data_IF_747889098633
#
_entry.id   IF_747889098633
#
_cell.length_a   1.000
_cell.length_b   1.000
_cell.length_c   1.000
_cell.angle_alpha   90.00
_cell.angle_beta   90.00
_cell.angle_gamma   90.00
#
_symmetry.space_group_name_H-M   'P 1'
#
loop_
_entity.id
_entity.type
_entity.pdbx_description
1 polymer ?
#
# COMPACT_ATOMS: atom_id res chain seq x y z
N UNK A 1 11.70 15.76 -17.32
CA UNK A 1 11.48 15.81 -15.99
C UNK A 1 12.52 15.10 -15.12
N UNK A 2 13.29 16.23 -14.07
CA UNK A 2 14.91 16.23 -13.60
C UNK A 2 15.07 15.04 -13.07
N UNK A 3 14.40 14.07 -12.43
CA UNK A 3 14.87 13.37 -12.31
C UNK A 3 15.26 11.64 -13.47
N UNK A 4 14.03 11.69 -14.35
CA UNK A 4 14.42 10.94 -15.62
C UNK A 4 15.32 11.28 -16.15
N UNK A 5 15.18 13.15 -16.70
CA UNK A 5 16.52 13.37 -17.55
C UNK A 5 18.07 13.45 -17.18
N UNK A 6 17.86 12.74 -15.59
CA UNK A 6 19.32 11.96 -15.10
C UNK A 6 19.74 10.82 -15.20
N UNK A 7 18.25 9.74 -15.10
CA UNK A 7 18.85 8.49 -15.72
C UNK A 7 19.44 8.31 -16.52
N UNK A 8 18.73 8.80 -17.84
CA UNK A 8 19.23 8.64 -19.42
C UNK A 8 20.58 9.23 -19.32
N UNK A 9 21.06 10.52 -18.66
CA UNK A 9 22.33 10.66 -19.13
C UNK A 9 23.37 9.63 -18.01
N UNK A 10 23.08 9.25 -17.05
CA UNK A 10 23.87 8.14 -16.04
C UNK A 10 23.27 6.75 -16.84
N UNK A 11 22.20 6.12 -17.73
CA UNK A 11 22.68 4.93 -18.66
C UNK A 11 22.16 5.39 -20.03
N UNK A 12 22.80 5.45 -20.45
CA UNK A 12 22.04 5.56 -22.35
C UNK A 12 21.35 4.41 -23.14
N UNK A 13 21.41 3.31 -21.95
CA UNK A 13 20.30 2.15 -22.30
C UNK A 13 19.43 2.57 -21.60
N UNK A 14 19.02 3.22 -20.89
CA UNK A 14 17.46 3.44 -20.25
C UNK A 14 16.81 4.10 -21.24
N UNK A 15 15.62 3.95 -21.79
CA UNK A 15 14.61 4.79 -22.52
C UNK A 15 13.68 5.36 -21.34
N UNK A 16 13.51 6.48 -21.55
CA UNK A 16 12.39 7.19 -20.61
C UNK A 16 11.27 7.74 -21.36
N UNK A 17 11.46 7.76 -22.88
CA UNK A 17 10.04 7.80 -23.26
C UNK A 17 8.90 7.23 -23.54
N UNK A 18 7.67 8.29 -23.35
CA UNK A 18 6.87 7.47 -22.82
C UNK A 18 6.69 7.22 -21.02
N UNK A 19 7.89 7.14 -20.02
CA UNK A 19 8.01 6.79 -19.01
C UNK A 19 7.24 8.33 -18.55
N UNK A 20 5.88 8.37 -17.42
CA UNK A 20 5.43 9.84 -16.99
C UNK A 20 5.52 8.95 -15.27
N UNK A 21 5.65 10.11 -14.75
CA UNK A 21 5.68 10.23 -12.75
C UNK A 21 4.88 11.18 -12.43
N UNK A 22 3.73 10.90 -11.63
CA UNK A 22 3.07 11.80 -10.71
C UNK A 22 3.72 13.13 -10.39
N UNK A 23 3.91 14.08 -10.64
CA UNK A 23 4.42 15.22 -9.92
C UNK A 23 4.09 15.71 -9.02
N UNK A 24 4.85 15.16 -7.84
CA UNK A 24 4.46 15.33 -6.65
C UNK A 24 4.18 14.27 -5.59
N UNK A 25 3.69 13.07 -6.27
CA UNK A 25 2.82 11.58 -5.83
C UNK A 25 2.02 11.54 -5.19
N UNK A 26 1.28 10.76 -4.57
CA UNK A 26 0.17 10.61 -3.67
C UNK A 26 -0.29 12.07 -3.14
N UNK A 27 1.05 12.22 -2.35
CA UNK A 27 0.12 13.40 -1.42
C UNK A 27 0.02 14.69 -2.13
N UNK A 28 0.52 14.99 -3.21
CA UNK A 28 -0.07 16.18 -3.94
C UNK A 28 -1.30 16.11 -4.37
N UNK A 29 -1.41 14.22 -4.92
CA UNK A 29 -2.44 14.17 -5.66
C UNK A 29 -3.74 14.27 -4.50
N UNK A 30 -4.09 13.79 -3.41
CA UNK A 30 -4.94 13.90 -2.65
C UNK A 30 -5.24 15.58 -2.32
N UNK A 31 -4.07 16.39 -2.37
CA UNK A 31 -4.53 17.41 -1.30
C UNK A 31 -5.17 18.42 -3.06
N UNK A 32 -4.74 18.17 -4.58
CA UNK A 32 -5.50 18.52 -5.93
C UNK A 32 -7.10 17.84 -6.03
N UNK A 33 -7.00 16.50 -5.72
CA UNK A 33 -8.50 16.58 -5.28
C UNK A 33 -8.95 15.91 -4.09
N UNK A 34 -9.52 16.80 -3.18
CA UNK A 34 -9.91 16.89 -1.82
C UNK A 34 -11.01 15.30 -1.85
N UNK A 35 -11.73 15.62 -3.17
CA UNK A 35 -12.79 14.09 -3.03
C UNK A 35 -12.50 12.89 -2.93
N UNK A 36 -10.82 12.84 -3.86
CA UNK A 36 -9.98 11.76 -3.77
C UNK A 36 -9.95 11.45 -5.07
N UNK A 37 -11.15 11.73 -6.29
CA UNK A 37 -10.61 12.04 -7.64
C UNK A 37 -10.97 10.33 -8.18
N UNK A 38 -9.61 9.77 -8.78
CA UNK A 38 -9.80 8.85 -9.01
C UNK A 38 -8.75 7.42 -7.79
N UNK A 39 -8.45 7.90 -6.83
CA UNK A 39 -7.96 7.64 -5.64
C UNK A 39 -8.57 6.52 -5.29
N UNK A 40 -8.45 5.46 -4.55
CA UNK A 40 -9.60 4.80 -3.20
C UNK A 40 -8.90 4.33 -1.98
N UNK A 41 -9.15 4.33 -1.01
CA UNK A 41 -9.35 3.83 0.27
C UNK A 41 -8.23 5.01 0.83
N UNK A 42 -6.68 4.26 1.07
CA UNK A 42 -6.15 5.15 2.02
C UNK A 42 -4.43 5.20 1.56
N UNK A 43 -3.74 5.90 1.42
CA UNK A 43 -2.16 6.02 1.54
C UNK A 43 -1.53 5.92 2.71
N UNK A 44 -0.82 5.14 2.67
CA UNK A 44 0.24 4.90 3.81
C UNK A 44 1.54 5.91 3.97
N UNK A 45 1.71 5.95 5.19
CA UNK A 45 2.47 7.46 5.51
C UNK A 45 3.96 6.35 6.27
N UNK A 46 4.86 7.01 5.86
CA UNK A 46 6.16 6.19 6.49
C UNK A 46 6.65 7.11 7.62
N UNK A 47 5.40 7.44 8.32
CA UNK A 47 5.79 8.28 10.00
C UNK A 47 4.33 8.49 10.90
N UNK A 48 4.46 9.14 11.86
CA UNK A 48 3.45 8.75 12.75
C UNK A 48 2.16 9.16 12.24
N UNK A 49 1.81 9.55 11.33
CA UNK A 49 0.92 9.86 10.52
C UNK A 49 -0.21 8.53 10.59
N UNK A 50 1.04 7.57 9.73
CA UNK A 50 0.46 6.44 9.12
C UNK A 50 -0.63 6.33 7.97
N UNK A 51 -1.37 7.06 8.16
CA UNK A 51 -1.82 7.34 6.59
C UNK A 51 -2.76 8.57 6.50
N UNK A 52 -3.03 8.79 5.32
CA UNK A 52 -3.35 9.84 4.49
C UNK A 52 -4.53 9.68 3.87
N UNK A 53 -5.83 10.38 3.61
CA UNK A 53 -7.25 10.41 3.09
C UNK A 53 -7.15 11.68 2.23
N UNK A 54 -8.34 11.84 1.10
CA UNK A 54 -8.54 12.86 0.79
C UNK A 54 -9.75 13.88 2.37
N UNK A 55 -9.42 14.96 1.94
CA UNK A 55 -10.12 15.97 2.88
C UNK A 55 -11.67 15.67 3.26
N UNK A 56 -12.01 14.94 1.58
CA UNK A 56 -13.46 15.69 2.21
C UNK A 56 -13.84 14.27 2.16
N UNK A 57 -13.94 13.10 1.89
CA UNK A 57 -14.05 11.64 1.35
C UNK A 57 -14.24 11.39 3.20
N UNK A 58 -15.62 11.09 3.26
CA UNK A 58 -16.27 10.50 4.40
C UNK A 58 -15.62 9.38 4.88
N UNK A 59 -15.21 8.81 6.04
CA UNK A 59 -14.97 7.54 6.36
C UNK A 59 -15.73 6.55 6.00
N UNK A 60 -16.72 6.28 6.01
CA UNK A 60 -17.92 5.16 5.88
C UNK A 60 -17.46 4.90 3.94
N UNK A 61 -17.81 6.20 3.04
CA UNK A 61 -16.75 5.74 1.60
C UNK A 61 -15.56 5.24 1.88
N UNK A 62 -14.36 5.49 2.34
CA UNK A 62 -13.05 4.41 2.88
C UNK A 62 -13.80 3.48 3.26
N UNK A 63 -14.39 3.11 3.75
CA UNK A 63 -14.74 1.51 4.42
C UNK A 63 -15.38 0.80 3.14
N UNK A 64 -15.66 1.29 2.68
CA UNK A 64 -16.50 0.70 1.29
C UNK A 64 -15.26 0.28 0.11
N UNK A 65 -14.25 0.78 0.11
CA UNK A 65 -12.99 1.00 -0.72
C UNK A 65 -11.66 -0.25 -0.25
N UNK A 66 -12.13 -0.71 1.15
CA UNK A 66 -11.10 -1.34 1.49
C UNK A 66 -11.07 -2.71 0.63
N UNK A 67 -10.33 -2.80 -0.39
CA UNK A 67 -9.73 -4.07 -0.93
C UNK A 67 -9.16 -5.04 -0.74
N UNK A 68 -8.40 -4.65 0.61
CA UNK A 68 -7.74 -5.64 1.50
C UNK A 68 -8.02 -6.55 2.29
N UNK A 69 -7.99 -7.75 2.88
CA UNK A 69 -7.78 -8.54 3.82
C UNK A 69 -7.10 -9.30 4.94
N UNK A 70 -7.74 -9.10 6.35
CA UNK A 70 -6.89 -9.82 7.45
C UNK A 70 -5.97 -11.11 6.51
N UNK A 71 -4.75 -11.52 6.40
CA UNK A 71 -4.39 -12.91 6.34
C UNK A 71 -4.99 -13.89 6.76
N UNK A 72 -5.31 -14.13 8.48
CA UNK A 72 -5.66 -14.70 8.95
C UNK A 72 -7.34 -15.17 8.55
N UNK A 73 -8.54 -14.05 8.78
CA UNK A 73 -9.79 -14.32 8.87
C UNK A 73 -10.70 -13.73 7.52
N UNK A 74 -9.58 -13.60 6.84
CA UNK A 74 -9.76 -12.78 5.77
C UNK A 74 -11.60 -11.47 5.88
N UNK A 75 -11.45 -11.07 6.77
CA UNK A 75 -12.00 -9.78 7.25
C UNK A 75 -11.77 -8.55 6.38
N UNK A 76 -12.15 -7.81 5.78
CA UNK A 76 -11.98 -6.62 5.23
C UNK A 76 -10.91 -6.00 6.40
N UNK A 77 -9.83 -5.38 5.93
CA UNK A 77 -9.03 -4.88 6.68
C UNK A 77 -7.54 -3.95 5.95
N UNK A 78 -7.62 -2.95 6.29
CA UNK A 78 -6.78 -2.23 5.60
C UNK A 78 -5.37 -1.26 6.29
N UNK A 79 -5.83 -1.34 7.94
CA UNK A 79 -4.81 -0.70 8.79
C UNK A 79 -3.42 -1.75 8.72
N UNK A 80 -2.54 -0.92 8.68
CA UNK A 80 -1.08 -1.65 8.35
C UNK A 80 -0.05 -0.77 9.73
N UNK A 81 0.11 -1.80 10.58
CA UNK A 81 0.83 -0.85 11.51
C UNK A 81 2.54 -2.08 11.76
N UNK A 82 3.33 -2.45 10.54
CA UNK A 82 3.67 -3.57 11.12
C UNK A 82 4.64 -4.07 11.29
N UNK A 83 3.59 -4.82 12.22
CA UNK A 83 3.99 -6.00 13.37
C UNK A 83 4.07 -6.88 12.89
N UNK A 84 3.21 -7.50 11.74
CA UNK A 84 3.11 -8.76 11.40
C UNK A 84 3.65 -9.33 9.99
N UNK A 85 4.59 -10.37 9.69
CA UNK A 85 5.01 -10.34 8.53
C UNK A 85 4.74 -12.41 8.50
N UNK A 86 4.90 -12.35 6.80
CA UNK A 86 4.32 -13.49 6.12
C UNK A 86 5.77 -14.76 7.19
N UNK A 87 5.00 -15.88 7.56
CA UNK A 87 5.85 -16.83 8.38
C UNK A 87 6.67 -17.88 7.24
N UNK A 88 6.88 -17.58 5.85
CA UNK A 88 7.50 -18.23 4.68
C UNK A 88 9.12 -17.47 5.31
N UNK A 89 9.57 -18.50 5.43
CA UNK A 89 11.16 -18.05 5.51
C UNK A 89 11.47 -17.00 4.80
N UNK A 90 11.74 -17.92 3.52
CA UNK A 90 11.56 -16.78 2.46
C UNK A 90 11.28 -15.49 1.87
N UNK A 91 9.73 -15.45 2.36
CA UNK A 91 9.20 -14.05 2.03
C UNK A 91 9.30 -13.32 2.80
N UNK A 92 8.90 -13.51 4.00
CA UNK A 92 9.06 -12.47 5.26
C UNK A 92 8.30 -10.71 5.43
N UNK A 93 7.43 -10.89 3.91
CA UNK A 93 7.39 -9.82 3.60
C UNK A 93 5.96 -9.23 4.23
N UNK A 94 5.52 -7.78 5.24
CA UNK A 94 4.73 -7.45 6.13
C UNK A 94 3.05 -7.82 5.57
N UNK A 95 2.33 -8.30 6.23
CA UNK A 95 0.86 -8.65 6.25
C UNK A 95 -0.05 -8.10 7.05
N UNK A 96 -1.28 -8.08 6.92
CA UNK A 96 -2.17 -7.18 7.42
C UNK A 96 -2.95 -8.42 8.20
N UNK A 97 -3.14 -7.95 9.88
CA UNK A 97 -4.01 -9.04 11.03
C UNK A 97 -4.43 -7.48 11.50
N UNK A 98 -6.17 -8.05 11.23
CA UNK A 98 -7.24 -7.22 12.14
C UNK A 98 -6.71 -7.48 13.44
N UNK A 99 -7.85 -6.21 14.10
CA UNK A 99 -7.49 -6.15 15.88
C UNK A 99 -8.21 -7.88 16.54
N UNK A 100 -9.13 -8.45 16.06
CA UNK A 100 -9.31 -10.02 16.45
C UNK A 100 -8.23 -11.17 16.29
N UNK A 101 -7.59 -10.69 15.45
CA UNK A 101 -6.45 -11.93 14.68
C UNK A 101 -5.31 -11.97 15.35
N UNK A 102 -5.01 -10.54 16.11
CA UNK A 102 -3.30 -10.10 16.43
C UNK A 102 -2.80 -11.03 17.48
N UNK A 103 -3.79 -12.07 17.95
CA UNK A 103 -3.38 -12.91 18.92
C UNK A 103 -3.45 -14.58 18.14
N UNK A 104 -3.50 -14.27 17.23
CA UNK A 104 -3.36 -15.82 16.64
C UNK A 104 -1.91 -16.11 16.09
N UNK A 105 -2.12 -17.90 15.91
CA UNK A 105 -0.82 -18.41 15.83
C UNK A 105 -0.24 -17.52 14.87
N UNK A 106 1.27 -17.21 14.86
CA UNK A 106 2.45 -16.47 13.34
C UNK A 106 1.95 -17.67 12.49
N UNK A 107 1.68 -18.83 12.84
CA UNK A 107 2.15 -19.89 12.07
C UNK A 107 0.90 -19.82 11.00
N UNK A 108 -0.03 -19.22 10.94
CA UNK A 108 -1.41 -18.74 10.28
C UNK A 108 -0.85 -17.89 9.12
N UNK A 109 -0.34 -16.82 9.53
CA UNK A 109 0.11 -15.65 8.84
C UNK A 109 0.79 -16.14 7.66
N UNK A 110 0.43 -15.90 6.24
CA UNK A 110 0.72 -16.34 5.34
C UNK A 110 0.37 -14.99 4.16
N UNK A 111 1.36 -14.20 3.68
CA UNK A 111 0.75 -13.22 2.66
C UNK A 111 0.05 -14.11 1.44
N UNK A 112 -0.57 -12.90 0.97
CA UNK A 112 -1.65 -13.59 -0.39
C UNK A 112 -0.96 -14.35 -1.39
N UNK A 113 0.07 -14.18 -2.14
CA UNK A 113 1.30 -15.02 -2.97
C UNK A 113 1.96 -15.83 -2.86
N UNK A 114 2.05 -16.30 -1.05
CA UNK A 114 2.80 -17.48 -0.88
C UNK A 114 0.97 -18.46 -0.36
N UNK A 115 0.10 -18.15 -0.02
CA UNK A 115 -0.98 -18.49 -0.03
C UNK A 115 -1.14 -19.39 -1.68
N UNK A 116 -0.54 -18.59 -2.55
CA UNK A 116 -0.72 -18.99 -3.95
C UNK A 116 0.29 -19.69 -4.55
N UNK A 117 1.42 -20.02 -3.65
CA UNK A 117 2.55 -20.90 -4.20
C UNK A 117 3.73 -20.23 -4.47
N UNK A 118 3.22 -18.82 -4.39
CA UNK A 118 4.76 -17.98 -5.09
C UNK A 118 5.83 -17.41 -3.44
N UNK A 119 6.38 -18.39 -3.59
CA UNK A 119 7.53 -18.30 -2.56
C UNK A 119 8.90 -18.49 -3.19
#
# INVERSE_FOLDING_TARGET
>A
SALLDVLEKESSSLKTQGVYMVRGGIDRYMKTFPEGGFWKGKNYLFDRRFEQVPENKKTEELEKEVESCCCVCKAPWSEYRGEFKCRSKQCQVPVLVCGACKTADPQEMLCPLCVEGHS
#
